data_IF_627403933922
#
_entry.id   IF_627403933922
#
_cell.length_a   1.000
_cell.length_b   1.000
_cell.length_c   1.000
_cell.angle_alpha   90.00
_cell.angle_beta   90.00
_cell.angle_gamma   90.00
#
_symmetry.space_group_name_H-M   'P 1'
#
loop_
_entity.id
_entity.type
_entity.pdbx_description
1 polymer ?
#
# COMPACT_ATOMS: atom_id res chain seq x y z
N UNK A 1 7.19 -11.21 -0.27
CA UNK A 1 8.52 -10.46 -0.70
C UNK A 1 7.86 -10.53 -1.92
N UNK A 2 7.97 -11.04 -3.15
CA UNK A 2 7.83 -10.13 -4.30
C UNK A 2 6.73 -9.42 -4.63
N UNK A 3 5.32 -9.42 -4.05
CA UNK A 3 4.02 -8.70 -4.15
C UNK A 3 4.16 -7.63 -3.15
N UNK A 4 5.40 -7.17 -2.42
CA UNK A 4 5.90 -6.05 -1.31
C UNK A 4 6.50 -5.21 -1.96
N UNK A 5 7.34 -6.28 -2.97
CA UNK A 5 8.33 -5.29 -4.17
C UNK A 5 7.76 -4.75 -5.20
N UNK A 6 6.70 -5.49 -5.56
CA UNK A 6 5.73 -4.59 -6.62
C UNK A 6 4.68 -3.27 -6.60
N UNK A 7 4.36 -3.73 -5.42
CA UNK A 7 3.37 -2.64 -4.55
C UNK A 7 4.04 -1.48 -4.31
N UNK A 8 5.58 -1.79 -3.70
CA UNK A 8 5.96 -0.88 -3.77
C UNK A 8 6.52 0.60 -5.07
N UNK A 9 7.04 -0.20 -5.84
CA UNK A 9 7.12 0.41 -7.27
C UNK A 9 5.74 0.94 -7.79
N UNK A 10 4.95 0.47 -7.63
CA UNK A 10 3.64 0.98 -7.93
C UNK A 10 3.06 2.23 -7.72
N UNK A 11 3.32 2.26 -5.96
CA UNK A 11 3.51 3.27 -5.34
C UNK A 11 4.60 4.42 -6.05
N UNK A 12 5.40 4.11 -5.87
CA UNK A 12 6.46 5.41 -5.91
C UNK A 12 6.66 5.57 -8.02
N UNK A 13 5.85 4.74 -8.71
CA UNK A 13 5.37 4.93 -9.91
C UNK A 13 3.85 5.85 -9.91
N UNK A 14 3.04 5.67 -9.16
CA UNK A 14 2.07 6.50 -9.32
C UNK A 14 2.21 7.88 -8.70
N UNK A 15 3.43 8.51 -7.63
CA UNK A 15 3.76 9.23 -7.20
C UNK A 15 4.22 10.44 -8.05
N UNK A 16 5.14 9.52 -9.26
CA UNK A 16 6.10 10.08 -10.05
C UNK A 16 4.65 10.34 -11.23
N UNK A 17 3.99 9.95 -11.81
CA UNK A 17 3.37 9.80 -12.58
C UNK A 17 1.78 10.92 -12.31
N UNK A 18 1.68 11.12 -10.81
CA UNK A 18 0.64 12.17 -10.14
C UNK A 18 -0.82 11.32 -10.61
N UNK A 19 -0.64 10.31 -10.85
CA UNK A 19 -1.44 8.93 -11.16
C UNK A 19 -2.89 9.47 -9.91
N UNK A 20 -4.14 9.80 -9.86
CA UNK A 20 -5.01 10.07 -8.94
C UNK A 20 -5.16 8.90 -7.41
N UNK A 21 -4.88 9.09 -6.61
CA UNK A 21 -5.03 8.69 -5.23
C UNK A 21 -6.23 7.29 -5.43
N UNK A 22 -7.44 7.37 -6.52
CA UNK A 22 -7.95 6.73 -5.96
C UNK A 22 -8.10 5.42 -7.28
N UNK A 23 -7.46 5.98 -8.28
CA UNK A 23 -6.65 4.55 -9.43
C UNK A 23 -5.58 4.06 -8.47
N UNK A 24 -4.84 4.43 -8.10
CA UNK A 24 -3.82 3.74 -7.47
C UNK A 24 -4.83 2.56 -6.22
N UNK A 25 -5.87 3.02 -5.42
CA UNK A 25 -5.99 2.50 -4.06
C UNK A 25 -7.09 1.19 -5.20
N UNK A 26 -7.98 1.29 -6.68
CA UNK A 26 -8.52 0.51 -7.22
C UNK A 26 -7.42 -0.75 -7.92
N UNK A 27 -6.69 0.25 -8.66
CA UNK A 27 -5.66 -1.16 -8.73
C UNK A 27 -4.70 -1.75 -7.71
N UNK A 28 -4.35 -1.65 -6.61
CA UNK A 28 -3.55 -2.20 -5.24
C UNK A 28 -4.64 -3.38 -5.08
N UNK A 29 -6.17 -3.02 -4.78
CA UNK A 29 -7.12 -3.86 -4.31
C UNK A 29 -7.34 -4.88 -5.69
N UNK A 30 -7.45 -5.02 -6.93
CA UNK A 30 -7.34 -5.61 -8.24
C UNK A 30 -6.22 -6.31 -8.01
N UNK A 31 -5.14 -5.92 -8.11
CA UNK A 31 -3.74 -6.74 -7.96
C UNK A 31 -3.43 -7.51 -6.94
N UNK A 32 -3.93 -7.18 -5.56
CA UNK A 32 -4.23 -8.04 -4.38
C UNK A 32 -4.86 -9.24 -4.07
N UNK A 33 -6.44 -8.62 -5.02
CA UNK A 33 -7.36 -9.82 -5.01
C UNK A 33 -7.15 -10.89 -6.08
N UNK A 34 -6.27 -9.99 -7.45
CA UNK A 34 -6.16 -11.50 -8.31
C UNK A 34 -5.24 -12.60 -7.83
N UNK A 35 -4.41 -11.86 -7.15
CA UNK A 35 -3.16 -12.53 -6.37
C UNK A 35 -3.78 -13.53 -5.43
N UNK A 36 -4.39 -13.33 -4.94
CA UNK A 36 -5.42 -14.23 -3.94
C UNK A 36 -5.80 -15.39 -4.25
N UNK A 37 -6.29 -14.64 -5.33
CA UNK A 37 -7.44 -15.92 -6.30
C UNK A 37 -6.58 -16.72 -6.73
N UNK A 38 -5.09 -16.27 -7.39
CA UNK A 38 -4.38 -17.12 -7.98
C UNK A 38 -3.42 -17.90 -7.07
N UNK A 39 -3.34 -17.20 -5.88
CA UNK A 39 -2.39 -18.71 -4.93
C UNK A 39 -3.28 -19.85 -4.40
N UNK A 40 -4.77 -18.84 -3.68
CA UNK A 40 -5.78 -19.67 -2.54
C UNK A 40 -5.16 -19.30 -1.56
N UNK A 41 -4.68 -18.24 -0.99
CA UNK A 41 -4.14 -18.61 0.28
C UNK A 41 -4.81 -16.59 0.85
N UNK A 42 -5.08 -16.79 1.88
CA UNK A 42 -5.50 -15.31 2.29
C UNK A 42 -3.83 -14.53 2.72
N UNK A 43 -4.06 -13.42 2.07
CA UNK A 43 -2.44 -12.40 2.80
C UNK A 43 -2.44 -11.73 4.05
N UNK A 44 -1.41 -12.80 4.82
CA UNK A 44 -1.15 -11.94 6.15
C UNK A 44 -0.64 -10.35 5.83
N UNK A 45 -1.53 -9.27 6.36
CA UNK A 45 -1.57 -8.37 5.76
C UNK A 45 -0.28 -8.02 6.74
N UNK A 46 0.05 -7.65 7.73
CA UNK A 46 1.04 -7.09 9.09
C UNK A 46 2.64 -7.56 8.31
N UNK A 47 2.70 -8.71 7.61
CA UNK A 47 3.69 -9.35 6.56
C UNK A 47 4.12 -8.34 5.38
N UNK A 48 2.64 -8.68 4.42
CA UNK A 48 2.87 -7.95 3.65
C UNK A 48 2.91 -6.27 3.87
N UNK A 49 2.56 -5.48 4.54
CA UNK A 49 2.72 -3.93 5.05
C UNK A 49 4.31 -4.25 5.27
N UNK A 50 5.18 -5.04 6.24
CA UNK A 50 6.58 -4.72 6.05
C UNK A 50 7.61 -5.16 5.01
N UNK A 51 7.01 -6.08 4.25
CA UNK A 51 7.37 -6.01 2.80
C UNK A 51 7.40 -5.10 1.62
N UNK A 52 6.66 -4.43 2.09
CA UNK A 52 5.98 -3.14 1.29
C UNK A 52 6.58 -2.10 1.49
N UNK A 53 6.82 -1.61 3.31
CA UNK A 53 8.07 -1.07 3.74
C UNK A 53 9.31 -0.79 3.23
N UNK A 54 10.08 -2.06 3.40
CA UNK A 54 11.51 -2.64 3.59
C UNK A 54 11.63 -2.51 2.13
N UNK A 55 10.71 -2.49 1.01
CA UNK A 55 11.16 -2.29 -0.77
C UNK A 55 10.94 -0.94 -1.02
N UNK A 56 9.97 -0.30 0.25
CA UNK A 56 10.50 1.30 -0.52
C UNK A 56 11.74 2.01 -0.28
N UNK A 57 11.82 1.66 1.22
CA UNK A 57 13.50 2.29 2.06
C UNK A 57 14.57 1.74 0.61
N UNK A 58 14.67 0.79 0.17
CA UNK A 58 15.51 0.02 -0.19
C UNK A 58 15.46 1.05 -1.42
N UNK A 59 14.13 1.14 -2.26
CA UNK A 59 13.99 1.88 -3.33
C UNK A 59 14.62 3.24 -3.29
N UNK A 60 14.56 3.69 -1.64
CA UNK A 60 14.70 5.13 -1.34
C UNK A 60 16.59 5.05 -1.39
N UNK A 61 17.04 4.42 -0.71
CA UNK A 61 18.55 4.16 -0.71
C UNK A 61 18.75 3.84 -2.21
N UNK A 62 18.43 3.17 -2.68
CA UNK A 62 18.83 2.91 -4.40
C UNK A 62 19.03 4.42 -5.10
N UNK A 63 17.80 4.85 -5.06
CA UNK A 63 17.73 6.32 -5.67
C UNK A 63 18.44 7.47 -5.29
N UNK A 64 18.80 7.75 -3.94
CA UNK A 64 19.58 8.19 -3.21
C UNK A 64 20.95 8.33 -3.70
N UNK A 65 21.33 6.71 -4.06
CA UNK A 65 22.85 6.09 -4.23
C UNK A 65 23.28 6.83 -5.89
N UNK A 66 21.89 6.94 -6.73
CA UNK A 66 22.08 6.97 -8.07
C UNK A 66 20.68 7.97 -8.46
N UNK A 67 21.63 9.10 -8.16
CA UNK A 67 20.27 10.10 -8.67
C UNK A 67 20.06 10.75 -10.13
N UNK A 68 19.40 9.63 -10.74
CA UNK A 68 19.39 9.89 -12.32
C UNK A 68 18.07 10.35 -12.48
N UNK A 69 17.20 10.34 -11.63
CA UNK A 69 15.88 11.74 -11.62
C UNK A 69 16.10 13.05 -11.58
N UNK A 70 15.82 13.99 -12.21
CA UNK A 70 15.10 15.64 -11.94
C UNK A 70 14.17 14.92 -10.72
N UNK A 71 14.41 15.99 -9.85
CA UNK A 71 13.53 16.08 -8.56
C UNK A 71 13.65 14.54 -7.65
N UNK A 72 14.49 13.70 -7.79
CA UNK A 72 14.87 12.39 -6.94
C UNK A 72 14.72 12.36 -5.65
N UNK A 73 15.21 13.84 -4.58
CA UNK A 73 14.79 13.81 -3.91
C UNK A 73 13.25 14.07 -3.03
N UNK A 74 12.72 14.09 -4.18
CA UNK A 74 10.64 14.25 -3.67
C UNK A 74 10.57 12.60 -4.10
N UNK A 75 11.25 11.79 -4.27
CA UNK A 75 10.87 9.98 -5.01
C UNK A 75 11.22 9.61 -3.55
N UNK A 76 12.84 9.96 -2.50
CA UNK A 76 12.99 9.27 -1.66
C UNK A 76 12.26 9.50 -0.72
N UNK A 77 11.50 11.28 -0.95
CA UNK A 77 10.69 11.90 0.71
C UNK A 77 9.87 10.88 0.70
N UNK A 78 9.06 10.66 -0.68
CA UNK A 78 7.88 9.68 -0.74
C UNK A 78 8.34 8.40 -0.29
N UNK A 79 9.32 7.94 -0.89
CA UNK A 79 9.18 6.37 -0.42
C UNK A 79 9.52 6.11 1.35
N UNK A 80 10.19 7.24 1.65
CA UNK A 80 10.25 7.09 3.39
C UNK A 80 9.30 7.03 4.00
N UNK A 81 8.69 8.67 3.74
CA UNK A 81 6.90 8.92 4.62
C UNK A 81 6.12 7.74 4.33
N UNK A 82 6.00 7.44 3.20
CA UNK A 82 5.18 5.93 2.79
C UNK A 82 5.57 4.98 3.51
N UNK A 83 6.32 4.75 3.37
CA UNK A 83 7.30 3.03 4.51
C UNK A 83 6.75 3.59 6.15
N UNK A 84 7.12 4.62 6.59
CA UNK A 84 6.75 5.25 8.05
C UNK A 84 4.95 4.85 8.30
N UNK A 85 4.06 5.57 7.16
CA UNK A 85 3.03 5.27 7.58
C UNK A 85 2.03 4.21 7.34
N UNK A 86 2.90 3.26 6.52
CA UNK A 86 2.78 1.77 6.57
C UNK A 86 3.36 1.00 7.70
N UNK A 87 4.21 1.46 8.22
CA UNK A 87 4.84 0.87 9.90
C UNK A 87 3.78 1.25 10.75
N UNK A 88 3.28 2.30 10.99
CA UNK A 88 2.00 2.93 12.15
C UNK A 88 0.72 2.72 11.84
N UNK A 89 0.51 1.99 10.37
CA UNK A 89 -0.63 1.69 9.93
C UNK A 89 -1.68 2.99 9.80
N UNK A 90 -1.32 4.10 9.12
CA UNK A 90 -1.57 5.25 8.80
C UNK A 90 -2.33 4.71 7.02
N UNK A 91 -1.50 4.09 6.46
CA UNK A 91 -1.34 3.89 5.11
C UNK A 91 -2.37 2.45 4.86
N UNK A 92 -3.46 2.40 4.45
CA UNK A 92 -4.03 1.13 4.26
C UNK A 92 -3.78 0.66 3.07
N UNK A 93 -3.19 -0.30 2.67
CA UNK A 93 -3.07 -0.88 1.54
C UNK A 93 -4.26 -1.45 -0.14
N UNK A 94 -5.27 -1.67 1.42
CA UNK A 94 -6.82 -2.22 0.97
C UNK A 94 -7.57 -1.59 1.81
N UNK A 95 -7.95 -0.68 1.57
CA UNK A 95 -9.28 0.15 2.53
C UNK A 95 -9.88 -0.83 3.01
N UNK A 96 -9.70 -0.84 5.07
CA UNK A 96 -10.53 -1.89 5.87
C UNK A 96 -11.83 -1.62 4.87
N UNK A 97 -12.71 -2.62 4.34
CA UNK A 97 -14.32 -2.69 4.47
C UNK A 97 -14.59 -1.94 6.01
N UNK A 98 -15.02 -1.08 6.13
CA UNK A 98 -16.05 -1.11 7.55
C UNK A 98 -16.20 -2.42 8.10
N UNK A 99 -15.55 -2.82 9.17
CA UNK A 99 -16.23 -3.10 9.93
C UNK A 99 -18.03 -2.49 10.60
N UNK A 100 -18.83 -3.65 10.13
CA UNK A 100 -20.10 -3.44 9.91
C UNK A 100 -20.60 -2.56 10.64
N UNK A 101 -21.31 -1.12 10.37
CA UNK A 101 -22.01 -0.92 11.46
C UNK A 101 -23.00 -1.87 12.47
N UNK A 102 -23.02 -1.84 13.81
CA UNK A 102 -23.77 -2.99 14.30
C UNK A 102 -25.25 -2.69 14.20
N UNK A 103 -25.93 -3.45 13.64
CA UNK A 103 -27.58 -3.32 13.43
C UNK A 103 -28.05 -2.74 14.55
N UNK A 104 -28.46 -1.72 14.72
CA UNK A 104 -29.49 -1.19 15.88
C UNK A 104 -30.41 -2.32 16.15
N UNK A 105 -30.75 -3.10 16.88
CA UNK A 105 -31.44 -3.89 17.19
C UNK A 105 -32.62 -3.05 18.33
N UNK A 106 -33.17 -2.64 17.42
CA UNK A 106 -34.51 -1.71 18.11
C UNK A 106 -35.53 -3.48 17.75
N UNK A 107 -35.10 -4.12 18.76
CA UNK A 107 -36.38 -5.23 19.06
C UNK A 107 -36.19 -4.74 20.57
N UNK A 108 -37.37 -3.87 20.74
CA UNK A 108 -38.09 -3.35 22.01
C UNK A 108 -39.37 -3.62 21.87
N UNK A 109 -40.12 -4.44 21.54
CA UNK A 109 -41.33 -5.10 21.89
C UNK A 109 -41.67 -5.06 22.97
N UNK A 110 -41.93 -4.16 23.69
CA UNK A 110 -42.83 -4.56 24.69
C UNK A 110 -43.53 -2.95 25.88
#
# INVERSE_FOLDING_TARGET
HDLGRLVAHLLLVDAVARIGERRLADRLRALLEGYQGGVGAILHRPTLDWHVAASLLHLAERIALRPLLRGWYLHVDYAVLEAERLLRGERDLVRRRDKGRPASSAASIR
#
